data_IF_011211178716
#
_entry.id   IF_011211178716
#
_cell.length_a   1.000
_cell.length_b   1.000
_cell.length_c   1.000
_cell.angle_alpha   90.00
_cell.angle_beta   90.00
_cell.angle_gamma   90.00
#
_symmetry.space_group_name_H-M   'P 1'
#
loop_
_entity.id
_entity.type
_entity.pdbx_description
1 polymer ?
#
# COMPACT_ATOMS: atom_id res chain seq x y z
N UNK A 1 -23.05 5.37 2.23
CA UNK A 1 -21.80 4.20 3.31
C UNK A 1 -21.22 4.73 4.05
N UNK A 2 -21.05 4.01 5.11
CA UNK A 2 -20.50 4.38 6.37
C UNK A 2 -18.97 3.96 6.14
N UNK A 3 -18.24 5.30 6.26
CA UNK A 3 -16.84 4.83 6.05
C UNK A 3 -16.10 3.63 7.08
N UNK A 4 -15.53 2.80 6.71
CA UNK A 4 -14.42 1.84 7.62
C UNK A 4 -13.60 2.04 8.20
N UNK A 5 -13.30 2.69 9.30
CA UNK A 5 -11.63 3.04 9.80
C UNK A 5 -11.07 1.96 10.04
N UNK A 6 -10.01 1.56 9.47
CA UNK A 6 -9.02 0.35 10.22
C UNK A 6 -8.13 0.71 10.64
N UNK A 7 -7.88 -0.06 11.83
CA UNK A 7 -6.99 0.36 13.03
C UNK A 7 -5.45 0.29 12.77
N UNK A 8 -5.08 -0.44 11.68
CA UNK A 8 -3.66 -0.66 10.87
C UNK A 8 -3.69 -0.75 9.41
N UNK A 9 -2.79 -0.24 8.40
CA UNK A 9 -1.94 -0.58 7.23
C UNK A 9 -2.62 -2.37 6.91
N UNK A 10 -2.23 -3.55 7.78
CA UNK A 10 -2.31 -4.04 8.07
C UNK A 10 -3.61 -5.02 7.66
N UNK A 11 -4.23 -4.91 8.70
CA UNK A 11 -5.23 -4.70 8.40
C UNK A 11 -6.76 -4.00 7.37
N UNK A 12 -6.44 -3.07 6.95
CA UNK A 12 -6.41 -2.34 5.51
C UNK A 12 -6.63 -3.62 4.34
N UNK A 13 -5.29 -4.08 4.45
CA UNK A 13 -5.00 -4.88 3.34
C UNK A 13 -5.34 -6.63 3.69
N UNK A 14 -5.04 -6.64 4.37
CA UNK A 14 -5.77 -8.09 4.74
C UNK A 14 -7.40 -7.90 4.52
N UNK A 15 -8.21 -7.38 4.94
CA UNK A 15 -9.54 -6.83 4.40
C UNK A 15 -10.11 -7.15 2.98
N UNK A 16 -9.50 -5.62 2.64
CA UNK A 16 -9.60 -5.52 1.12
C UNK A 16 -8.84 -6.31 0.22
N UNK A 17 -7.59 -7.01 0.08
CA UNK A 17 -6.82 -7.95 -0.25
C UNK A 17 -6.64 -9.46 0.30
N UNK A 18 -7.55 -10.46 0.59
CA UNK A 18 -7.38 -11.19 1.65
C UNK A 18 -6.35 -12.45 0.53
N UNK A 19 -6.11 -12.05 -1.12
CA UNK A 19 -5.38 -12.95 -1.85
C UNK A 19 -3.77 -12.73 -1.69
N UNK A 20 -3.40 -11.25 -0.82
CA UNK A 20 -2.42 -10.51 -0.91
C UNK A 20 -1.40 -11.03 -0.25
N UNK A 21 -1.55 -12.61 0.78
CA UNK A 21 -0.50 -13.00 1.39
C UNK A 21 0.82 -13.51 0.20
N UNK A 22 0.47 -13.23 -0.97
CA UNK A 22 1.23 -13.12 -2.26
C UNK A 22 2.01 -12.18 -2.38
N UNK A 23 1.25 -10.69 -2.59
CA UNK A 23 1.67 -9.61 -2.51
C UNK A 23 2.29 -9.53 -1.09
N UNK A 24 2.41 -10.18 0.36
CA UNK A 24 3.51 -10.07 1.20
C UNK A 24 4.82 -10.51 0.83
N UNK A 25 4.90 -11.58 -0.15
CA UNK A 25 5.88 -12.31 -0.17
C UNK A 25 6.74 -11.49 -1.75
N UNK A 26 5.68 -11.35 -2.90
CA UNK A 26 6.20 -10.17 -3.71
C UNK A 26 7.01 -8.93 -3.17
N UNK A 27 6.34 -8.18 -2.61
CA UNK A 27 6.85 -6.81 -1.65
C UNK A 27 8.11 -7.18 -0.99
N UNK A 28 8.43 -8.79 -0.59
CA UNK A 28 9.39 -9.10 0.31
C UNK A 28 10.35 -9.59 -1.01
N UNK A 29 10.28 -9.61 -1.92
CA UNK A 29 11.09 -9.78 -3.10
C UNK A 29 12.12 -9.32 -2.79
N UNK A 30 12.32 -8.00 -2.11
CA UNK A 30 14.00 -7.58 -2.18
C UNK A 30 13.73 -7.06 -0.58
N UNK A 31 12.56 -7.58 0.40
CA UNK A 31 12.43 -7.42 2.06
C UNK A 31 12.58 -5.73 2.29
N UNK A 32 12.75 -4.90 1.46
CA UNK A 32 13.05 -3.74 2.24
C UNK A 32 11.95 -2.42 2.19
N UNK A 33 10.91 -2.83 1.88
CA UNK A 33 9.81 -1.67 1.18
C UNK A 33 8.49 -2.27 2.05
N UNK A 34 8.19 -3.88 2.43
CA UNK A 34 6.83 -3.73 3.00
C UNK A 34 7.52 -3.10 4.48
N UNK A 35 8.28 -3.39 5.38
CA UNK A 35 8.31 -2.70 6.69
C UNK A 35 7.72 -1.03 6.57
N UNK A 36 8.40 -0.42 5.55
CA UNK A 36 7.96 0.79 6.05
C UNK A 36 6.46 1.17 5.52
N UNK A 37 6.05 0.23 4.65
CA UNK A 37 4.43 0.30 4.45
C UNK A 37 3.93 0.03 5.66
N UNK A 38 4.16 -1.00 6.28
CA UNK A 38 3.65 -1.83 7.99
C UNK A 38 3.35 -0.33 8.75
N UNK A 39 4.62 0.10 9.27
CA UNK A 39 4.75 1.32 10.03
C UNK A 39 4.48 2.80 9.69
N UNK A 40 3.30 2.63 8.15
CA UNK A 40 2.32 3.90 7.99
C UNK A 40 3.75 5.16 7.62
N UNK A 41 4.70 4.88 7.65
CA UNK A 41 6.10 5.60 7.73
C UNK A 41 6.31 6.44 6.17
N UNK A 42 6.02 5.79 5.01
CA UNK A 42 5.89 6.00 3.75
C UNK A 42 4.80 7.17 3.19
N UNK A 43 5.34 8.24 2.89
CA UNK A 43 4.48 9.81 2.80
C UNK A 43 3.88 9.76 1.61
N UNK A 44 2.75 10.00 1.12
CA UNK A 44 1.98 10.00 0.19
C UNK A 44 2.69 10.47 -1.37
N UNK A 45 3.55 11.05 -1.27
CA UNK A 45 4.87 11.91 -2.09
C UNK A 45 5.25 10.50 -2.93
N UNK A 46 5.88 9.79 -1.79
CA UNK A 46 6.68 8.82 -2.16
C UNK A 46 5.73 7.47 -3.12
N UNK A 47 4.60 7.26 -2.42
CA UNK A 47 3.82 6.54 -2.20
C UNK A 47 3.71 6.38 -4.14
N UNK A 48 2.94 8.31 -4.44
CA UNK A 48 2.71 8.30 -5.80
C UNK A 48 3.98 8.58 -6.59
N UNK A 49 4.94 8.93 -6.60
CA UNK A 49 6.18 8.63 -7.22
C UNK A 49 6.54 7.11 -7.55
N UNK A 50 6.02 6.23 -6.61
CA UNK A 50 6.16 4.53 -7.18
C UNK A 50 5.22 4.36 -8.26
N UNK A 51 3.92 4.92 -8.18
CA UNK A 51 3.22 4.45 -9.19
C UNK A 51 3.51 4.87 -9.88
N UNK A 52 3.95 6.22 -10.13
CA UNK A 52 4.30 6.80 -11.35
C UNK A 52 5.49 6.14 -12.34
N UNK A 53 6.38 5.80 -11.02
CA UNK A 53 7.77 4.87 -11.96
C UNK A 53 7.03 3.22 -12.47
N UNK A 54 6.05 2.60 -11.99
CA UNK A 54 5.56 1.41 -12.02
C UNK A 54 4.87 1.71 -13.10
N UNK A 55 4.18 2.65 -13.40
CA UNK A 55 3.42 2.87 -14.49
C UNK A 55 3.89 3.42 -15.97
N UNK A 56 5.08 3.67 -15.89
CA UNK A 56 6.15 3.82 -16.88
C UNK A 56 7.21 2.65 -17.19
N UNK A 57 7.27 2.34 -15.91
CA UNK A 57 8.25 0.78 -16.73
C UNK A 57 7.21 -0.06 -16.71
N UNK A 58 6.12 0.19 -17.39
CA UNK A 58 5.21 -1.13 -17.37
C UNK A 58 5.09 -2.63 -16.44
N UNK A 59 5.27 -2.34 -15.20
CA UNK A 59 5.09 -2.86 -14.12
C UNK A 59 4.05 -3.22 -13.49
N UNK A 60 2.96 -3.04 -13.75
CA UNK A 60 1.46 -2.79 -13.35
C UNK A 60 0.68 -3.27 -12.59
N UNK A 61 1.34 -4.99 -12.84
CA UNK A 61 1.00 -6.08 -11.43
C UNK A 61 2.03 -6.03 -10.57
N UNK A 62 2.72 -5.39 -10.34
CA UNK A 62 4.09 -5.46 -9.28
C UNK A 62 3.12 -5.05 -8.21
N UNK A 63 3.93 -5.73 -6.46
CA UNK A 63 3.14 -5.73 -5.95
C UNK A 63 3.69 -4.05 -4.89
N UNK A 64 4.62 -3.39 -5.17
CA UNK A 64 4.90 -2.22 -5.28
C UNK A 64 3.99 -1.30 -5.55
N UNK A 65 3.24 -1.85 -7.25
CA UNK A 65 2.53 -0.83 -7.33
C UNK A 65 0.90 -0.81 -6.31
N UNK A 66 0.48 -2.28 -6.74
CA UNK A 66 -0.53 -2.57 -6.10
C UNK A 66 -0.76 -2.15 -4.34
N UNK A 67 0.22 -1.88 -4.13
CA UNK A 67 0.65 -1.43 -1.94
C UNK A 67 0.93 -0.38 -2.31
N UNK A 68 1.05 0.83 -2.96
CA UNK A 68 1.10 2.06 -3.09
C UNK A 68 -0.18 2.37 -3.74
N UNK A 69 -1.17 2.38 -4.50
CA UNK A 69 -1.80 2.66 -4.45
C UNK A 69 -3.21 2.36 -3.97
N UNK A 70 -3.40 1.37 -3.26
CA UNK A 70 -4.09 0.77 -1.94
C UNK A 70 -3.56 1.37 -0.43
N UNK A 71 -2.30 1.77 -0.39
CA UNK A 71 -2.62 3.13 0.68
C UNK A 71 -2.60 4.68 0.66
N UNK A 72 -2.31 5.10 -0.80
CA UNK A 72 -2.97 5.98 -1.32
C UNK A 72 -4.52 5.91 -1.64
N UNK A 73 -5.30 5.26 -1.47
CA UNK A 73 -6.43 5.23 -1.66
C UNK A 73 -6.83 4.99 -0.50
N UNK A 74 -6.53 4.17 0.79
CA UNK A 74 -7.14 3.93 1.87
C UNK A 74 -6.48 5.47 2.70
N UNK A 75 -5.73 6.27 2.61
CA UNK A 75 -5.74 7.44 2.78
C UNK A 75 -6.66 8.77 2.50
N UNK A 76 -6.94 8.30 1.20
CA UNK A 76 -8.20 9.57 0.84
C UNK A 76 -9.25 9.09 1.08
N UNK A 77 -9.49 8.33 1.02
CA UNK A 77 -11.02 7.67 2.18
C UNK A 77 -11.04 8.18 3.76
N UNK A 78 -9.68 8.42 4.29
CA UNK A 78 -9.88 8.32 5.42
C UNK A 78 -9.91 7.51 6.60
N UNK A 79 -9.36 5.86 6.02
CA UNK A 79 -9.22 4.83 6.46
C UNK A 79 -8.26 4.43 6.78
N UNK A 80 -7.23 5.27 6.90
CA UNK A 80 -5.91 5.28 7.09
C UNK A 80 -5.26 6.83 7.90
N UNK A 81 -4.82 6.75 8.94
CA UNK A 81 -4.09 8.35 9.20
C UNK A 81 -3.02 8.45 8.31
N UNK A 82 -2.58 10.00 8.24
CA UNK A 82 -1.64 10.53 7.53
C UNK A 82 -0.17 9.83 7.98
N UNK A 83 0.75 9.62 7.18
CA UNK A 83 1.91 8.83 7.95
C UNK A 83 2.19 9.44 9.09
N UNK A 84 3.04 8.73 9.76
CA UNK A 84 3.70 9.63 11.18
C UNK A 84 5.02 10.00 10.88
#
# INVERSE_FOLDING_TARGET
MSIKQYASVVECFEEEFPDLSIARAVVDGTGAYWPKIKDNSVTNEELARDVVYMLNTSHFNSSTMLAATALLAARALGWLPSPK
#
